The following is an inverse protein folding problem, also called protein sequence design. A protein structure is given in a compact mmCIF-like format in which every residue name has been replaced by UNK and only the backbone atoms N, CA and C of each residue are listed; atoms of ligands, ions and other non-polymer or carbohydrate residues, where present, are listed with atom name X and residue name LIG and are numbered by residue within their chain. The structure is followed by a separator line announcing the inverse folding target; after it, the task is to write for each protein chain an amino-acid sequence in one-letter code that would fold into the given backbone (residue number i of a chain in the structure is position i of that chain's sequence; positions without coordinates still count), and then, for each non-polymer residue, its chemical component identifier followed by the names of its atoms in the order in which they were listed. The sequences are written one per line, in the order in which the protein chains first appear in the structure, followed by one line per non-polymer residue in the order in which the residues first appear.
data_IF_344214430396
#
_entry.id   IF_344214430396
#
_cell.length_a   1.000
_cell.length_b   1.000
_cell.length_c   1.000
_cell.angle_alpha   90.00
_cell.angle_beta   90.00
_cell.angle_gamma   90.00
#
_symmetry.space_group_name_H-M   'P 1'
#
loop_
_entity.id
_entity.type
_entity.pdbx_description
1 polymer ?
#
# COMPACT_ATOMS: atom_id res chain seq x y z
N UNK A 1 3.54 -2.41 -1.56
CA UNK A 1 4.48 -0.72 -1.25
C UNK A 1 4.79 -0.48 -2.14
N UNK A 2 4.28 0.45 -2.96
CA UNK A 2 4.66 1.60 -3.86
C UNK A 2 5.38 2.40 -3.36
N UNK A 3 6.51 2.86 -4.02
CA UNK A 3 7.57 4.18 -3.73
C UNK A 3 7.94 4.74 -5.15
N UNK A 4 6.65 5.45 -4.69
CA UNK A 4 7.21 7.32 -6.04
C UNK A 4 8.05 7.76 -5.82
N UNK A 5 9.10 8.05 -6.46
CA UNK A 5 9.96 9.20 -6.85
C UNK A 5 9.93 10.22 -7.66
N UNK A 6 9.51 11.20 -7.24
CA UNK A 6 9.01 12.38 -8.28
C UNK A 6 10.52 13.43 -8.22
N UNK A 7 10.91 13.86 -9.43
CA UNK A 7 11.86 14.81 -9.42
C UNK A 7 10.78 16.34 -9.42
N UNK A 8 10.85 17.26 -8.48
CA UNK A 8 10.42 18.61 -8.84
C UNK A 8 11.45 19.81 -9.22
N UNK A 9 11.24 20.42 -10.18
CA UNK A 9 11.87 21.93 -10.06
C UNK A 9 11.27 22.68 -9.60
N UNK A 10 11.28 23.90 -8.74
CA UNK A 10 10.19 24.91 -8.85
C UNK A 10 11.39 26.35 -9.09
N UNK A 11 10.76 26.94 -9.97
CA UNK A 11 11.14 27.75 -10.54
C UNK A 11 10.77 29.12 -9.73
N UNK A 12 11.29 30.25 -9.13
CA UNK A 12 10.67 30.82 -8.30
C UNK A 12 11.44 32.05 -8.92
N UNK A 13 10.98 33.41 -9.51
CA UNK A 13 11.55 34.69 -10.23
C UNK A 13 11.94 35.03 -8.86
N UNK A 14 12.95 34.55 -8.34
CA UNK A 14 13.46 35.76 -7.37
C UNK A 14 14.46 36.87 -8.21
N UNK A 15 13.88 38.08 -8.25
CA UNK A 15 14.59 39.12 -8.31
C UNK A 15 15.61 39.17 -9.01
N UNK A 16 15.97 39.28 -9.85
CA UNK A 16 17.61 38.70 -10.97
C UNK A 16 18.37 40.12 -10.87
N UNK A 17 19.56 39.65 -10.38
CA UNK A 17 20.52 40.07 -9.97
C UNK A 17 21.01 39.89 -11.63
N UNK A 18 20.70 40.74 -12.33
CA UNK A 18 21.12 40.87 -13.79
C UNK A 18 20.83 39.91 -14.32
N UNK A 19 20.18 38.77 -15.50
CA UNK A 19 20.62 37.05 -15.47
C UNK A 19 20.41 36.35 -15.09
N UNK A 20 20.38 36.04 -13.99
CA UNK A 20 20.68 35.09 -13.29
C UNK A 20 19.56 34.37 -13.14
N UNK A 21 19.19 33.25 -13.32
CA UNK A 21 17.92 32.11 -12.63
C UNK A 21 18.07 31.16 -11.90
N UNK A 22 17.34 30.95 -10.17
CA UNK A 22 17.83 30.17 -9.38
C UNK A 22 16.35 29.08 -9.66
N UNK A 23 17.23 27.90 -9.51
CA UNK A 23 16.43 26.85 -9.40
C UNK A 23 16.30 25.73 -8.55
N UNK A 24 15.57 25.54 -7.57
CA UNK A 24 15.41 24.62 -6.62
C UNK A 24 15.05 23.25 -7.01
N UNK A 25 15.70 22.71 -6.95
CA UNK A 25 15.52 20.81 -7.32
C UNK A 25 15.74 19.93 -5.87
N UNK A 26 14.57 18.52 -5.70
CA UNK A 26 14.85 17.91 -4.66
C UNK A 26 14.37 16.96 -5.09
N UNK A 27 14.42 16.00 -4.18
CA UNK A 27 13.75 14.46 -4.68
C UNK A 27 12.70 14.80 -3.56
N UNK A 28 11.77 13.93 -4.17
CA UNK A 28 10.31 13.60 -3.51
C UNK A 28 10.16 11.69 -3.32
N UNK A 29 10.06 11.24 -2.23
CA UNK A 29 9.75 9.90 -2.17
C UNK A 29 8.56 10.23 -1.60
N UNK A 30 7.17 9.41 -1.97
CA UNK A 30 6.20 9.21 -1.53
C UNK A 30 6.08 7.28 -1.05
N UNK A 31 6.27 6.88 -0.54
CA UNK A 31 5.80 5.40 0.06
C UNK A 31 4.47 5.16 0.70
N UNK A 32 3.22 5.08 -0.28
CA UNK A 32 2.21 4.57 0.42
C UNK A 32 1.43 3.31 -0.34
N UNK A 33 0.53 2.42 0.53
CA UNK A 33 0.02 1.40 0.22
C UNK A 33 -1.66 1.84 -0.59
N UNK A 34 -1.65 2.98 -0.93
CA UNK A 34 -3.20 3.51 -1.06
C UNK A 34 -3.17 3.72 -2.73
N UNK A 35 -2.22 3.61 -3.64
CA UNK A 35 -2.07 3.68 -4.73
C UNK A 35 -1.93 2.12 -5.78
N UNK A 36 -3.31 1.95 -6.16
CA UNK A 36 -2.83 0.78 -6.89
C UNK A 36 -3.12 0.61 -8.56
N UNK A 37 -1.93 0.82 -8.93
CA UNK A 37 -1.86 0.91 -10.28
C UNK A 37 -2.69 -0.38 -11.06
N UNK A 38 -3.14 -1.57 -10.82
CA UNK A 38 -3.80 -2.36 -11.41
C UNK A 38 -4.64 -2.34 -11.72
N UNK A 39 -5.30 -2.06 -13.59
CA UNK A 39 -6.64 -1.97 -13.45
C UNK A 39 -7.41 -2.86 -13.54
N UNK A 40 -6.67 -4.20 -12.44
CA UNK A 40 -7.41 -5.31 -12.81
C UNK A 40 -8.12 -5.47 -11.68
N UNK A 41 -9.25 -4.99 -10.84
CA UNK A 41 -10.02 -4.63 -9.73
C UNK A 41 -10.98 -6.57 -9.57
N UNK A 42 -10.19 -6.93 -8.81
CA UNK A 42 -11.17 -8.64 -8.67
C UNK A 42 -11.72 -8.07 -7.59
N UNK A 43 -13.31 -8.27 -7.96
CA UNK A 43 -14.72 -8.58 -6.98
C UNK A 43 -14.31 -9.49 -5.73
N UNK A 44 -13.85 -9.33 -4.57
CA UNK A 44 -13.87 -10.46 -3.69
C UNK A 44 -15.09 -10.68 -2.58
N UNK A 45 -16.14 -9.71 -2.94
CA UNK A 45 -16.95 -9.77 -2.28
C UNK A 45 -17.98 -10.86 -1.68
N UNK A 46 -17.64 -11.94 -2.55
CA UNK A 46 -18.27 -13.11 -1.98
C UNK A 46 -17.42 -14.34 -1.11
N UNK A 47 -16.10 -13.71 -0.69
CA UNK A 47 -15.39 -14.26 0.45
C UNK A 47 -15.30 -13.43 1.90
N UNK A 48 -16.12 -12.43 1.84
CA UNK A 48 -16.36 -11.56 2.79
C UNK A 48 -16.83 -12.69 4.09
N UNK A 49 -18.13 -12.47 3.72
CA UNK A 49 -19.08 -13.71 4.73
C UNK A 49 -17.59 -14.72 5.15
N UNK A 50 -17.41 -15.60 4.60
CA UNK A 50 -16.19 -16.61 4.79
C UNK A 50 -15.10 -15.93 5.47
N UNK A 51 -14.46 -15.02 5.34
CA UNK A 51 -13.51 -14.61 6.16
C UNK A 51 -13.95 -13.55 8.13
N UNK A 52 -15.59 -13.04 7.63
CA UNK A 52 -15.81 -12.59 8.49
C UNK A 52 -16.11 -14.04 10.23
N UNK A 53 -16.76 -14.92 9.12
CA UNK A 53 -16.84 -16.33 10.32
C UNK A 53 -15.60 -16.85 10.72
N UNK A 54 -14.59 -16.64 9.51
CA UNK A 54 -13.12 -17.34 10.35
C UNK A 54 -12.50 -16.25 11.17
N UNK A 55 -12.61 -15.08 11.14
CA UNK A 55 -12.46 -14.27 12.23
C UNK A 55 -13.13 -14.56 13.71
N UNK A 56 -14.71 -14.62 13.62
CA UNK A 56 -15.38 -14.91 14.92
C UNK A 56 -14.59 -15.96 15.69
N UNK A 57 -14.76 -17.13 14.76
CA UNK A 57 -14.28 -18.28 15.38
C UNK A 57 -12.69 -18.39 15.78
N UNK A 58 -12.04 -17.42 15.12
CA UNK A 58 -10.38 -17.34 15.49
C UNK A 58 -10.20 -16.56 16.90
N UNK A 59 -11.53 -15.77 17.21
CA UNK A 59 -11.56 -14.81 18.29
C UNK A 59 -12.33 -15.50 19.76
N UNK A 60 -13.07 -16.64 19.03
CA UNK A 60 -13.59 -17.93 20.13
C UNK A 60 -12.16 -18.88 20.79
N UNK A 61 -10.86 -18.90 19.90
CA UNK A 61 -9.72 -19.45 20.16
C UNK A 61 -9.76 -20.68 19.33
N UNK A 62 -10.42 -21.32 18.35
CA UNK A 62 -10.39 -22.32 17.86
C UNK A 62 -9.33 -22.53 16.86
N UNK A 63 -8.49 -23.60 16.41
CA UNK A 63 -7.40 -23.75 15.20
C UNK A 63 -7.92 -23.69 14.32
N UNK A 64 -7.37 -23.01 13.19
CA UNK A 64 -7.34 -24.03 11.91
C UNK A 64 -8.11 -25.23 11.60
N UNK A 65 -8.10 -25.90 11.82
CA UNK A 65 -8.15 -27.22 11.74
C UNK A 65 -9.91 -26.93 12.44
N UNK A 66 -10.11 -26.91 13.30
CA UNK A 66 -11.28 -26.77 13.54
C UNK A 66 -12.51 -26.08 12.92
N UNK A 67 -12.09 -25.16 12.74
CA UNK A 67 -12.64 -24.03 11.94
C UNK A 67 -12.81 -24.27 10.64
N UNK A 68 -12.40 -25.17 10.09
CA UNK A 68 -12.25 -25.84 8.54
C UNK A 68 -13.27 -26.57 8.91
N UNK A 69 -13.58 -27.57 9.39
CA UNK A 69 -14.45 -28.20 10.22
C UNK A 69 -15.96 -27.55 10.20
N UNK A 70 -15.69 -26.34 11.39
CA UNK A 70 -16.75 -25.64 11.14
C UNK A 70 -17.25 -25.53 9.80
N UNK A 71 -16.57 -24.50 9.24
CA UNK A 71 -17.44 -24.09 7.68
C UNK A 71 -17.59 -24.91 6.92
N UNK A 72 -16.87 -26.17 6.47
CA UNK A 72 -17.58 -27.00 5.85
C UNK A 72 -19.09 -27.60 6.34
N UNK A 73 -19.20 -27.93 7.62
CA UNK A 73 -20.71 -28.07 8.21
C UNK A 73 -21.93 -27.08 7.93
N UNK A 74 -21.14 -25.56 8.12
CA UNK A 74 -21.80 -24.58 8.12
C UNK A 74 -22.09 -24.27 6.21
N UNK A 75 -21.22 -25.39 5.58
CA UNK A 75 -22.02 -25.23 4.32
C UNK A 75 -21.07 -23.95 3.03
N UNK A 76 -20.10 -23.57 3.81
CA UNK A 76 -19.08 -22.54 3.16
C UNK A 76 -18.17 -23.69 2.51
N UNK A 77 -18.34 -22.90 0.98
CA UNK A 77 -17.91 -23.32 0.02
C UNK A 77 -15.78 -23.03 0.48
N UNK A 78 -15.44 -23.94 0.97
CA UNK A 78 -13.62 -23.84 1.72
C UNK A 78 -13.32 -24.92 1.13
N UNK A 79 -11.73 -24.83 0.61
CA UNK A 79 -10.74 -26.08 0.29
C UNK A 79 -11.17 -27.52 0.72
N UNK A 80 -10.82 -28.39 0.06
CA UNK A 80 -10.93 -29.79 0.83
C UNK A 80 -9.64 -30.23 2.10
N UNK A 81 -8.46 -29.23 2.35
CA UNK A 81 -8.11 -29.05 2.84
C UNK A 81 -8.07 -27.93 4.20
N UNK A 82 -7.78 -28.46 5.44
CA UNK A 82 -7.72 -27.41 6.67
C UNK A 82 -6.52 -26.31 5.87
N UNK A 83 -5.54 -26.29 5.40
CA UNK A 83 -4.55 -25.93 5.32
C UNK A 83 -4.84 -24.40 4.41
N UNK A 84 -5.89 -24.67 3.48
CA UNK A 84 -6.72 -23.39 3.00
C UNK A 84 -7.06 -22.57 3.74
N UNK A 85 -7.92 -22.88 4.86
CA UNK A 85 -7.94 -21.81 5.89
C UNK A 85 -6.88 -20.85 7.00
N UNK A 86 -5.71 -21.72 6.77
CA UNK A 86 -4.76 -21.72 7.31
C UNK A 86 -3.71 -20.33 6.60
N UNK A 87 -3.70 -20.54 5.01
CA UNK A 87 -3.50 -20.05 4.12
C UNK A 87 -4.71 -18.64 4.30
N UNK A 88 -5.49 -18.76 4.27
CA UNK A 88 -6.53 -17.45 4.23
C UNK A 88 -6.42 -16.45 5.58
N UNK A 89 -6.01 -17.07 6.78
CA UNK A 89 -5.71 -16.22 7.69
C UNK A 89 -4.35 -15.63 7.87
N UNK A 90 -3.42 -16.15 7.35
CA UNK A 90 -2.19 -15.61 7.25
C UNK A 90 -2.20 -14.63 5.85
N UNK A 91 -2.72 -14.95 4.87
CA UNK A 91 -3.00 -13.81 3.80
C UNK A 91 -3.65 -13.08 4.44
N UNK A 92 -4.95 -12.74 5.06
CA UNK A 92 -5.38 -11.65 5.83
C UNK A 92 -4.59 -10.68 6.83
N UNK A 93 -3.67 -11.18 7.93
CA UNK A 93 -2.87 -10.81 8.72
C UNK A 93 -1.88 -9.73 7.79
N UNK A 94 -1.31 -10.94 7.05
CA UNK A 94 -0.34 -10.05 6.24
C UNK A 94 -0.77 -8.70 5.59
N UNK A 95 -2.21 -9.35 4.83
CA UNK A 95 -2.62 -7.67 4.39
C UNK A 95 -3.27 -6.69 5.46
N UNK A 96 -3.34 -6.97 6.73
CA UNK A 96 -4.06 -6.10 7.93
C UNK A 96 -2.73 -5.42 7.74
N UNK A 97 -1.42 -5.37 8.41
CA UNK A 97 -0.38 -5.32 8.32
C UNK A 97 -0.03 -4.28 7.24
N UNK A 98 -0.10 -4.39 6.16
CA UNK A 98 0.01 -3.70 4.98
C UNK A 98 -0.81 -2.97 4.53
N UNK A 99 -2.08 -2.34 5.06
CA UNK A 99 -2.98 -1.62 5.13
C UNK A 99 -2.38 -0.84 6.29
N UNK A 100 -2.01 -1.16 7.35
CA UNK A 100 -1.48 0.01 8.77
C UNK A 100 -0.51 0.85 8.09
N UNK A 101 -0.06 -0.04 7.89
CA UNK A 101 1.44 0.94 7.48
C UNK A 101 0.99 2.49 7.13
N UNK A 102 1.99 3.15 7.45
CA UNK A 102 1.66 4.53 7.78
C UNK A 102 2.44 5.21 6.26
N UNK A 103 1.56 6.34 5.70
CA UNK A 103 2.92 6.96 4.23
C UNK A 103 3.96 7.47 4.75
N UNK A 104 4.92 7.25 4.10
CA UNK A 104 6.41 8.10 4.35
C UNK A 104 6.59 9.14 3.06
N UNK A 105 6.86 10.27 3.87
CA UNK A 105 6.97 11.30 3.06
C UNK A 105 8.76 11.74 3.21
N UNK A 106 9.12 11.45 2.09
CA UNK A 106 11.07 12.47 2.56
C UNK A 106 11.35 13.32 1.45
N UNK A 107 11.59 14.45 1.89
CA UNK A 107 12.29 15.32 1.09
C UNK A 107 14.18 14.79 1.11
N UNK A 108 14.53 14.64 -0.25
CA UNK A 108 16.34 14.55 -0.11
C UNK A 108 16.85 15.15 -1.33
N UNK A 109 17.91 15.76 -1.58
CA UNK A 109 18.89 15.84 -2.78
C UNK A 109 18.71 17.20 -3.32
N UNK A 110 18.52 18.10 -1.82
CA UNK A 110 18.30 19.48 -2.17
C UNK A 110 19.15 20.59 -2.99
N UNK A 111 19.18 20.64 -4.21
CA UNK A 111 20.22 21.28 -4.74
C UNK A 111 19.92 22.83 -5.29
N UNK A 112 20.15 23.66 -5.32
CA UNK A 112 20.36 25.11 -5.54
C UNK A 112 21.11 24.74 -7.41
N UNK A 113 20.55 25.19 -8.57
CA UNK A 113 20.87 25.49 -9.51
C UNK A 113 21.02 26.83 -10.02
N UNK A 114 21.89 27.44 -10.60
CA UNK A 114 22.00 28.36 -11.07
C UNK A 114 22.59 29.12 -12.86
N UNK A 115 21.35 29.23 -13.43
CA UNK A 115 21.51 29.39 -14.32
C UNK A 115 21.77 30.98 -15.12
N UNK A 116 23.04 31.05 -16.12
CA UNK A 116 23.10 32.59 -16.84
C UNK A 116 22.10 32.71 -17.93
N UNK A 117 21.04 33.55 -17.48
CA UNK A 117 20.44 34.11 -18.70
C UNK A 117 21.09 34.47 -19.75
N UNK A 118 21.66 33.93 -20.96
CA UNK A 118 21.98 33.88 -22.52
C UNK A 118 21.23 34.78 -23.32
N UNK A 119 21.11 35.95 -23.73
CA UNK A 119 20.16 36.60 -25.17
C UNK A 119 20.37 35.99 -25.97
#
# INVERSE_FOLDING_TARGET
MITLTLHSSFHRDVVPIVGWIFFLTFKLIITTNKFNPSPYYKDYKYRIPIHNRITELMDEGLGYKRIHKVLVKEGFEVGKSPNCVNSMIKKRLKREEFLNQKDYCEYKEFRIMVMRKVW
#
